data_IF_279959812041
#
_entry.id   IF_279959812041
#
_cell.length_a   1.000
_cell.length_b   1.000
_cell.length_c   1.000
_cell.angle_alpha   90.00
_cell.angle_beta   90.00
_cell.angle_gamma   90.00
#
_symmetry.space_group_name_H-M   'P 1'
#
loop_
_entity.id
_entity.type
_entity.pdbx_description
1 polymer ?
#
# COMPACT_ATOMS: atom_id res chain seq x y z
N UNK A 1 17.18 -6.52 1.13
CA UNK A 1 16.35 -6.22 2.12
C UNK A 1 15.51 -5.84 2.67
N UNK A 2 14.01 -5.82 2.84
CA UNK A 2 12.84 -4.95 3.29
C UNK A 2 12.49 -4.33 4.02
N UNK A 3 12.16 -3.35 4.03
CA UNK A 3 11.74 -2.63 5.25
C UNK A 3 10.28 -2.45 5.23
N UNK A 4 9.84 -2.95 6.99
CA UNK A 4 8.16 -2.51 7.00
C UNK A 4 8.26 -1.86 7.84
N UNK A 5 6.86 -0.66 7.04
CA UNK A 5 6.36 0.30 8.62
C UNK A 5 4.73 -0.23 8.88
N UNK A 6 4.27 -0.44 10.24
CA UNK A 6 3.04 -0.57 10.49
C UNK A 6 2.62 0.59 11.02
N UNK A 7 1.72 1.43 11.43
CA UNK A 7 0.63 2.32 11.50
C UNK A 7 -0.79 2.16 12.27
N UNK A 8 -1.54 2.30 13.44
CA UNK A 8 -2.49 1.53 13.97
C UNK A 8 -3.83 2.60 13.37
N UNK A 9 -4.49 2.74 12.41
CA UNK A 9 -5.40 3.91 12.33
C UNK A 9 -6.60 4.06 13.46
N UNK A 10 -6.76 5.20 13.91
CA UNK A 10 -8.01 5.36 14.39
C UNK A 10 -8.90 4.86 14.35
N UNK A 11 -9.40 4.60 15.95
CA UNK A 11 -11.07 4.09 16.02
C UNK A 11 -12.21 4.26 15.09
N UNK A 12 -12.42 4.15 14.62
CA UNK A 12 -13.69 4.61 13.40
C UNK A 12 -14.82 5.50 13.97
N UNK A 13 -15.21 5.25 15.51
CA UNK A 13 -15.89 5.67 16.30
C UNK A 13 -15.25 7.13 16.74
N UNK A 14 -13.80 7.49 16.68
CA UNK A 14 -13.37 8.79 17.32
C UNK A 14 -12.98 9.63 15.56
N UNK A 15 -13.03 8.98 14.51
CA UNK A 15 -13.20 9.51 13.43
C UNK A 15 -13.97 10.94 13.00
N UNK A 16 -13.10 12.09 13.18
CA UNK A 16 -13.91 13.27 12.58
C UNK A 16 -14.92 12.99 11.27
N UNK A 17 -16.64 13.71 10.75
CA UNK A 17 -16.93 13.66 10.10
C UNK A 17 -16.68 13.91 8.83
N UNK A 18 -15.30 14.60 8.31
CA UNK A 18 -14.46 14.59 7.21
C UNK A 18 -13.85 13.30 7.12
N UNK A 19 -13.78 12.55 7.49
CA UNK A 19 -12.90 11.39 6.81
C UNK A 19 -11.62 11.39 7.76
N UNK A 20 -10.93 10.28 7.60
CA UNK A 20 -9.21 9.99 8.04
C UNK A 20 -9.43 8.54 6.89
N UNK A 21 -7.92 9.61 6.59
CA UNK A 21 -7.05 8.48 5.56
C UNK A 21 -6.02 8.34 5.74
N UNK A 22 -4.77 6.66 5.41
CA UNK A 22 -3.39 6.83 5.84
C UNK A 22 -2.96 5.50 5.65
N UNK A 23 -1.98 5.49 5.49
CA UNK A 23 -1.31 4.48 5.61
C UNK A 23 -1.10 3.41 6.39
N UNK A 24 -1.46 2.26 6.98
CA UNK A 24 -1.66 1.20 8.17
C UNK A 24 -0.39 0.68 7.85
N UNK A 25 0.13 0.55 6.28
CA UNK A 25 1.10 -0.66 6.09
C UNK A 25 1.49 0.15 5.16
N UNK A 26 3.69 0.02 5.23
CA UNK A 26 3.97 0.87 3.99
C UNK A 26 5.35 -0.64 3.75
N UNK A 27 5.73 -0.91 2.82
CA UNK A 27 6.85 -1.88 2.61
C UNK A 27 7.76 -1.13 1.74
N UNK A 28 8.99 -1.24 2.05
CA UNK A 28 9.82 -0.81 0.48
C UNK A 28 11.31 -2.46 0.65
N UNK A 29 11.30 -2.44 -1.17
CA UNK A 29 12.08 -3.71 -1.12
C UNK A 29 13.29 -2.95 -2.12
N UNK A 30 14.38 -2.29 -2.32
CA UNK A 30 15.16 -1.73 -3.01
C UNK A 30 14.60 -0.61 -3.98
N UNK A 31 13.66 -0.25 -4.85
CA UNK A 31 13.18 0.47 -5.79
C UNK A 31 11.90 0.62 -5.38
N UNK A 32 11.35 -0.65 -4.95
CA UNK A 32 10.15 -0.92 -4.61
C UNK A 32 9.15 -0.55 -3.80
N UNK A 33 8.12 0.25 -3.60
CA UNK A 33 7.22 0.50 -2.19
C UNK A 33 5.69 0.03 -2.65
N UNK A 34 5.01 -0.74 -1.64
CA UNK A 34 4.20 -0.80 -1.45
C UNK A 34 2.93 -0.33 0.07
N UNK A 35 1.93 0.23 -0.50
CA UNK A 35 1.02 0.58 0.73
C UNK A 35 -0.21 0.33 0.64
N UNK A 36 -0.97 0.00 1.55
CA UNK A 36 -2.34 -0.48 2.23
C UNK A 36 -2.40 1.12 2.40
N UNK A 37 -3.57 1.68 2.06
CA UNK A 37 -4.43 2.66 2.54
C UNK A 37 -5.51 2.23 3.44
N UNK A 38 -5.79 2.61 4.57
CA UNK A 38 -7.05 2.59 5.19
C UNK A 38 -7.82 4.15 4.94
N UNK A 39 -8.92 3.69 4.82
CA UNK A 39 -9.67 5.53 4.43
C UNK A 39 -10.99 4.89 5.46
N UNK A 40 -11.23 5.45 6.26
CA UNK A 40 -12.63 5.72 7.27
C UNK A 40 -13.39 7.41 6.84
N UNK A 41 -14.71 6.79 6.34
CA UNK A 41 -15.82 7.86 6.07
C UNK A 41 -16.61 7.68 7.21
N UNK A 42 -17.27 9.15 7.20
CA UNK A 42 -18.53 9.69 8.06
C UNK A 42 -19.31 8.19 7.63
N UNK A 43 -20.08 8.01 9.09
CA UNK A 43 -20.71 6.53 9.22
C UNK A 43 -20.17 5.57 9.90
N UNK A 44 -18.39 5.47 10.04
CA UNK A 44 -18.03 4.42 10.08
C UNK A 44 -17.53 3.07 9.10
N UNK A 45 -17.61 3.52 7.82
CA UNK A 45 -17.69 3.08 6.71
C UNK A 45 -16.10 2.86 6.65
N UNK A 46 -15.40 1.80 6.77
CA UNK A 46 -13.77 1.35 6.63
C UNK A 46 -13.39 0.93 5.02
N UNK A 47 -12.53 1.49 4.44
CA UNK A 47 -11.93 0.72 3.06
C UNK A 47 -10.57 0.82 3.17
N UNK A 48 -10.30 0.16 2.50
CA UNK A 48 -9.03 -0.87 2.22
C UNK A 48 -8.35 -0.42 0.70
N UNK A 49 -7.27 0.21 0.36
CA UNK A 49 -6.91 -0.12 -0.52
C UNK A 49 -4.96 -0.21 -0.73
N UNK A 50 -5.25 -0.93 -1.85
CA UNK A 50 -3.48 -1.07 -1.96
C UNK A 50 -2.65 -0.30 -3.09
N UNK A 51 -1.78 0.29 -2.76
CA UNK A 51 -0.61 0.93 -3.73
C UNK A 51 0.70 0.28 -4.17
N UNK A 52 1.33 0.25 -5.14
CA UNK A 52 2.33 -0.09 -5.59
C UNK A 52 3.06 0.62 -6.51
N UNK A 53 4.64 1.37 -6.00
CA UNK A 53 5.13 2.27 -6.76
C UNK A 53 6.32 1.39 -6.90
N UNK A 54 7.06 2.08 -8.23
CA UNK A 54 8.57 1.46 -8.59
C UNK A 54 9.20 2.80 -8.92
N UNK A 55 10.19 3.08 -7.40
CA UNK A 55 10.94 4.67 -7.91
C UNK A 55 11.39 4.93 -9.48
N UNK A 56 10.91 6.15 -10.09
CA UNK A 56 11.48 6.16 -11.49
C UNK A 56 10.45 6.02 -12.27
N UNK A 57 9.13 5.16 -11.96
CA UNK A 57 7.85 5.02 -12.64
C UNK A 57 6.73 5.87 -11.95
N UNK A 58 6.41 6.89 -12.62
CA UNK A 58 5.70 8.38 -12.30
C UNK A 58 4.70 8.73 -11.39
N UNK A 59 4.01 7.29 -11.55
CA UNK A 59 2.29 7.31 -11.11
C UNK A 59 1.98 6.23 -10.17
N UNK A 60 1.23 5.92 -9.19
CA UNK A 60 -0.07 4.74 -8.57
C UNK A 60 -0.57 4.29 -10.01
N UNK A 61 -0.64 3.17 -10.05
CA UNK A 61 -0.93 2.12 -11.25
C UNK A 61 -2.27 1.71 -10.91
N UNK A 62 -2.92 2.77 -12.11
CA UNK A 62 -4.47 2.61 -12.61
C UNK A 62 -3.92 1.26 -13.62
N UNK A 63 -3.45 1.15 -13.92
CA UNK A 63 -2.87 0.29 -15.37
C UNK A 63 -1.33 0.76 -15.87
N UNK A 64 0.15 -0.20 -15.02
CA UNK A 64 0.73 0.12 -15.47
C UNK A 64 1.69 -1.08 -16.53
N UNK A 65 1.98 -1.02 -17.88
CA UNK A 65 3.21 -1.70 -18.89
C UNK A 65 4.32 -0.95 -17.88
N UNK A 66 5.24 -1.84 -17.01
CA UNK A 66 6.80 -2.09 -16.86
C UNK A 66 7.62 -2.36 -17.53
N UNK A 67 7.99 -1.27 -18.08
CA UNK A 67 9.01 -1.72 -19.67
C UNK A 67 10.74 -1.52 -18.66
N UNK A 68 11.20 -2.58 -18.23
CA UNK A 68 12.40 -2.68 -17.72
C UNK A 68 13.11 -4.15 -17.74
N UNK A 69 14.45 -3.17 -17.88
CA UNK A 69 15.90 -4.89 -18.65
C UNK A 69 15.95 -5.20 -16.84
N UNK A 70 15.67 -4.42 -16.02
CA UNK A 70 16.21 -4.65 -14.75
C UNK A 70 15.55 -6.09 -13.92
N UNK A 71 16.04 -7.10 -14.09
CA UNK A 71 15.37 -8.16 -13.63
C UNK A 71 15.33 -8.54 -12.34
N UNK A 72 16.31 -7.78 -11.59
CA UNK A 72 16.17 -7.25 -9.89
C UNK A 72 14.92 -6.89 -9.42
N UNK A 73 14.43 -5.43 -10.19
CA UNK A 73 13.41 -4.38 -9.69
C UNK A 73 12.25 -5.56 -9.87
N UNK A 74 12.14 -6.49 -10.71
CA UNK A 74 11.10 -7.47 -11.37
C UNK A 74 10.66 -8.32 -9.92
N UNK A 75 11.62 -9.55 -9.85
CA UNK A 75 11.84 -9.62 -8.07
C UNK A 75 11.20 -8.89 -7.09
N UNK A 76 12.04 -7.74 -6.91
CA UNK A 76 11.55 -6.68 -5.81
C UNK A 76 9.87 -6.58 -5.59
N UNK A 77 9.17 -6.14 -6.64
CA UNK A 77 7.75 -6.21 -7.46
C UNK A 77 7.38 -6.86 -6.80
N UNK A 78 7.50 -8.34 -7.33
CA UNK A 78 7.00 -9.73 -6.98
C UNK A 78 6.69 -9.59 -5.70
N UNK A 79 8.11 -9.78 -5.14
CA UNK A 79 7.77 -9.76 -3.28
C UNK A 79 7.13 -8.60 -2.67
N UNK A 80 6.83 -7.15 -3.06
CA UNK A 80 6.59 -6.36 -2.39
C UNK A 80 4.77 -6.57 -2.77
N UNK A 81 4.36 -6.87 -3.71
CA UNK A 81 2.72 -7.05 -4.48
C UNK A 81 2.49 -8.86 -3.49
N UNK A 82 3.21 -9.36 -3.31
CA UNK A 82 2.21 -10.61 -2.65
C UNK A 82 2.69 -10.51 -1.22
N UNK A 83 3.37 -9.60 -0.74
CA UNK A 83 3.24 -9.09 0.78
C UNK A 83 2.32 -8.66 0.98
N UNK A 84 1.83 -7.42 0.09
CA UNK A 84 0.74 -6.45 0.46
C UNK A 84 -0.32 -7.11 0.32
N UNK A 85 -0.88 -8.01 -0.49
CA UNK A 85 -1.53 -9.00 -0.33
C UNK A 85 -2.05 -9.76 0.43
N UNK A 86 -1.18 -10.58 0.99
CA UNK A 86 -0.91 -10.98 2.21
C UNK A 86 -1.70 -10.53 3.60
N UNK A 87 -0.92 -9.20 3.45
CA UNK A 87 -1.70 -7.84 4.84
C UNK A 87 -2.95 -7.47 4.37
N UNK A 88 -3.35 -7.19 3.02
CA UNK A 88 -4.76 -7.35 2.79
C UNK A 88 -5.79 -8.67 3.46
N UNK A 89 -5.25 -9.42 3.04
CA UNK A 89 -6.16 -10.97 3.55
C UNK A 89 -5.97 -11.09 5.05
N UNK A 90 -5.52 -10.54 5.39
CA UNK A 90 -5.27 -10.51 7.02
C UNK A 90 -6.23 -9.19 7.75
N UNK A 91 -6.52 -8.47 7.21
CA UNK A 91 -7.01 -7.04 7.62
C UNK A 91 -8.77 -7.67 7.23
N UNK A 92 -9.35 -8.45 6.90
CA UNK A 92 -10.71 -8.97 6.64
C UNK A 92 -11.13 -10.06 7.48
#
# INVERSE_FOLDING_TARGET
>A
MQTVLRSDPPDPADVPATGWAGAIVTVVTGKVMGEIIRSIFDGGIVQDEAHIAIDGHGRPLADVTIQTDDAQALCELSAVAAFVANELAALK
#
